data_IF_513716893654
#
_entry.id   IF_513716893654
#
_cell.length_a   1.000
_cell.length_b   1.000
_cell.length_c   1.000
_cell.angle_alpha   90.00
_cell.angle_beta   90.00
_cell.angle_gamma   90.00
#
_symmetry.space_group_name_H-M   'P 1'
#
loop_
_entity.id
_entity.type
_entity.pdbx_description
1 polymer ?
#
# COMPACT_ATOMS: atom_id res chain seq x y z
N UNK A 1 4.65 -11.69 1.32
CA UNK A 1 2.94 -11.05 1.43
C UNK A 1 2.10 -11.58 0.62
N UNK A 2 0.69 -11.74 1.01
CA UNK A 2 -0.40 -12.26 0.40
C UNK A 2 -1.44 -11.14 0.37
N UNK A 3 -1.66 -10.44 -0.72
CA UNK A 3 -2.75 -9.63 -0.72
C UNK A 3 -3.99 -10.88 -1.23
N UNK A 4 -4.77 -10.57 -0.64
CA UNK A 4 -6.31 -11.02 -0.73
C UNK A 4 -7.49 -10.27 -0.87
N UNK A 5 -7.67 -10.37 -2.39
CA UNK A 5 -8.68 -10.10 -3.26
C UNK A 5 -9.91 -10.94 -3.46
N UNK A 6 -11.26 -10.39 -3.92
CA UNK A 6 -12.42 -11.05 -3.46
C UNK A 6 -12.03 -12.16 -4.99
N UNK A 7 -11.21 -11.36 -6.17
CA UNK A 7 -10.81 -12.32 -7.24
C UNK A 7 -10.11 -13.36 -7.13
N UNK A 8 -8.96 -13.66 -5.74
CA UNK A 8 -7.99 -14.57 -6.09
C UNK A 8 -6.95 -13.52 -5.19
N UNK A 9 -6.05 -14.55 -4.65
CA UNK A 9 -4.86 -14.20 -4.03
C UNK A 9 -3.77 -13.57 -5.00
N UNK A 10 -2.47 -12.79 -4.45
CA UNK A 10 -1.90 -12.45 -5.41
C UNK A 10 -0.76 -12.19 -4.33
N UNK A 11 0.91 -13.05 -4.49
CA UNK A 11 1.57 -13.33 -3.80
C UNK A 11 2.51 -11.64 -4.09
N UNK A 12 3.41 -11.34 -3.09
CA UNK A 12 4.23 -10.53 -3.03
C UNK A 12 5.37 -10.79 -2.66
N UNK A 13 6.48 -10.17 -3.28
CA UNK A 13 8.03 -10.27 -3.13
C UNK A 13 8.42 -9.45 -2.27
N UNK A 14 8.72 -9.36 -1.18
CA UNK A 14 8.78 -8.03 -0.16
C UNK A 14 10.78 -8.00 -0.72
N UNK A 15 11.41 -6.88 -1.02
CA UNK A 15 12.85 -6.62 -1.27
C UNK A 15 13.66 -5.39 -0.38
N UNK A 16 13.54 -6.49 0.59
CA UNK A 16 14.40 -5.64 2.05
C UNK A 16 15.53 -5.37 2.12
N UNK A 17 16.49 -5.79 0.95
CA UNK A 17 17.49 -5.79 0.41
C UNK A 17 17.86 -4.00 -0.01
N UNK A 18 16.48 -4.01 -0.92
CA UNK A 18 17.01 -2.83 -1.72
C UNK A 18 15.85 -1.44 -0.67
N UNK A 19 14.62 -1.97 -0.18
CA UNK A 19 14.02 -1.16 0.44
C UNK A 19 13.63 -1.46 2.07
N UNK A 20 15.05 -1.24 3.12
CA UNK A 20 14.40 -2.39 4.35
C UNK A 20 13.45 -1.55 5.01
N UNK A 21 13.39 -0.65 5.48
CA UNK A 21 12.74 0.48 6.04
C UNK A 21 11.15 0.48 5.66
N UNK A 22 10.84 0.65 4.27
CA UNK A 22 9.66 0.44 3.69
C UNK A 22 9.04 -1.06 3.85
N UNK A 23 9.80 -2.00 3.53
CA UNK A 23 9.29 -3.34 3.67
C UNK A 23 9.23 -3.66 5.43
N UNK A 24 9.87 -3.21 6.62
CA UNK A 24 9.79 -3.14 7.45
C UNK A 24 8.41 -2.52 7.66
N UNK A 25 7.43 -1.28 7.35
CA UNK A 25 7.02 -0.89 7.74
C UNK A 25 5.30 -1.40 7.14
N UNK A 26 5.67 -2.08 5.79
CA UNK A 26 4.49 -2.87 4.90
C UNK A 26 4.12 -3.82 5.78
N UNK A 27 5.20 -4.90 6.59
CA UNK A 27 5.18 -6.03 7.46
C UNK A 27 4.24 -5.46 8.30
N UNK A 28 4.69 -4.20 9.42
CA UNK A 28 4.05 -4.19 10.48
C UNK A 28 2.46 -3.54 10.28
N UNK A 29 2.42 -2.83 9.33
CA UNK A 29 1.21 -2.18 8.88
C UNK A 29 0.02 -3.41 8.42
N UNK A 30 0.66 -4.75 7.86
CA UNK A 30 -0.41 -6.00 7.54
C UNK A 30 -0.13 -6.78 9.13
N UNK A 31 1.01 -6.78 9.55
CA UNK A 31 0.56 -8.08 10.49
C UNK A 31 -0.29 -7.66 11.73
N UNK A 32 -0.50 -5.99 11.50
CA UNK A 32 -1.45 -5.35 12.60
C UNK A 32 -2.82 -5.54 12.19
N UNK A 33 -3.24 -5.93 11.08
CA UNK A 33 -4.42 -6.10 10.43
C UNK A 33 -4.92 -4.62 9.74
N UNK A 34 -4.20 -3.44 9.84
CA UNK A 34 -4.43 -2.11 9.45
C UNK A 34 -4.70 -1.94 7.86
N UNK A 35 -4.32 -2.54 7.11
CA UNK A 35 -4.61 -2.72 5.90
C UNK A 35 -5.38 -3.71 5.45
N UNK A 36 -6.15 -4.25 6.16
CA UNK A 36 -7.47 -5.01 5.95
C UNK A 36 -8.75 -3.78 5.88
N UNK A 37 -9.88 -4.56 4.59
CA UNK A 37 -10.50 -3.51 4.51
C UNK A 37 -9.98 -2.42 3.59
N UNK A 38 -9.25 -2.25 3.23
CA UNK A 38 -8.47 -0.48 2.90
C UNK A 38 -8.73 -0.98 1.19
N UNK A 39 -9.30 -0.22 0.60
CA UNK A 39 -10.18 0.06 -0.70
C UNK A 39 -9.05 0.42 -1.37
N UNK A 40 -8.37 -0.06 -2.54
CA UNK A 40 -8.07 0.68 -3.97
C UNK A 40 -8.91 2.19 -4.74
N UNK A 41 -8.41 3.10 -4.09
CA UNK A 41 -9.08 4.32 -4.10
C UNK A 41 -8.38 4.77 -5.20
N UNK A 42 -7.48 4.70 -6.15
CA UNK A 42 -7.36 4.89 -7.42
C UNK A 42 -6.52 3.60 -8.83
N UNK A 43 -7.87 3.52 -9.45
CA UNK A 43 -6.90 2.67 -10.58
C UNK A 43 -7.30 3.36 -11.82
N UNK A 44 -6.34 3.10 -12.55
CA UNK A 44 -6.00 3.91 -13.65
C UNK A 44 -5.39 2.57 -15.11
N UNK A 45 -6.60 2.22 -15.82
CA UNK A 45 -6.34 1.01 -16.36
C UNK A 45 -5.16 1.51 -17.67
N UNK A 46 -3.66 0.31 -17.74
CA UNK A 46 -2.85 0.50 -18.27
C UNK A 46 -2.02 1.69 -17.69
N UNK A 47 -2.11 1.27 -16.49
CA UNK A 47 -0.68 2.02 -15.58
C UNK A 47 -1.01 2.03 -14.45
N UNK A 48 -1.79 1.84 -13.40
CA UNK A 48 -1.41 1.46 -12.28
C UNK A 48 -3.23 1.30 -11.30
N UNK A 49 -2.73 1.07 -10.28
CA UNK A 49 -3.72 0.44 -8.76
C UNK A 49 -3.23 1.00 -7.75
N UNK A 50 -3.44 2.02 -6.79
CA UNK A 50 -3.56 2.63 -5.58
C UNK A 50 -4.06 2.25 -4.44
N UNK A 51 -3.73 2.01 -3.16
CA UNK A 51 -4.02 1.57 -2.12
C UNK A 51 -3.30 1.90 -0.78
N UNK A 52 -3.59 1.71 -0.43
CA UNK A 52 -3.09 1.81 1.60
C UNK A 52 -3.59 3.07 2.17
N UNK A 53 -4.30 3.77 2.09
CA UNK A 53 -4.85 4.59 3.01
C UNK A 53 -5.98 4.08 4.01
N UNK A 54 -4.60 3.55 5.51
CA UNK A 54 -5.48 3.55 6.38
C UNK A 54 -6.10 3.96 7.10
N UNK A 55 -5.87 5.38 7.08
CA UNK A 55 -7.11 6.04 7.63
C UNK A 55 -8.28 6.51 6.64
N UNK A 56 -8.52 6.80 5.39
CA UNK A 56 -9.82 7.03 4.92
C UNK A 56 -10.11 6.09 4.23
N UNK A 57 -9.44 5.12 3.72
CA UNK A 57 -9.35 3.97 2.42
C UNK A 57 -10.18 2.73 3.54
N UNK A 58 -10.20 2.35 4.95
CA UNK A 58 -10.57 1.22 5.72
C UNK A 58 -12.40 1.09 5.27
N UNK A 59 -12.83 0.37 4.89
CA UNK A 59 -14.40 0.63 4.87
C UNK A 59 -15.00 0.18 5.62
N UNK A 60 -14.24 -0.67 6.38
CA UNK A 60 -14.85 -1.21 7.78
C UNK A 60 -14.82 0.35 9.14
N UNK A 61 -13.97 1.08 8.83
CA UNK A 61 -13.68 2.55 9.69
C UNK A 61 -14.76 3.50 9.72
N UNK A 62 -14.88 4.31 10.93
CA UNK A 62 -15.43 5.44 10.91
C UNK A 62 -15.11 6.51 10.49
N UNK A 63 -13.93 6.33 9.92
CA UNK A 63 -13.24 7.56 9.13
C UNK A 63 -13.49 7.57 8.06
N UNK A 64 -13.85 6.11 6.99
CA UNK A 64 -13.62 5.74 5.73
C UNK A 64 -14.34 7.33 5.13
N UNK A 65 -13.91 7.70 3.86
CA UNK A 65 -14.13 8.69 2.85
C UNK A 65 -13.54 8.73 1.86
N UNK A 66 -14.78 8.49 0.59
CA UNK A 66 -13.56 7.76 -0.56
C UNK A 66 -13.37 9.19 -1.62
N UNK A 67 -13.79 10.57 -0.84
CA UNK A 67 -13.23 11.92 -1.23
C UNK A 67 -12.04 11.77 -0.88
N UNK A 68 -11.83 11.92 0.25
CA UNK A 68 -10.50 11.57 1.28
C UNK A 68 -9.21 10.83 0.86
N UNK A 69 -9.96 9.49 1.06
CA UNK A 69 -9.03 8.79 0.69
C UNK A 69 -8.11 9.10 -0.59
N UNK A 70 -6.80 8.61 0.13
CA UNK A 70 -5.10 8.88 -0.50
C UNK A 70 -4.58 9.75 -0.14
N UNK A 71 -5.33 10.62 0.61
CA UNK A 71 -4.85 11.58 1.39
C UNK A 71 -4.46 11.63 3.04
N UNK A 72 -4.65 10.43 3.61
CA UNK A 72 -4.15 10.17 4.69
C UNK A 72 -3.39 9.32 4.69
N UNK A 73 -2.84 8.54 5.82
CA UNK A 73 -1.71 7.42 5.92
C UNK A 73 -1.77 6.48 7.62
N UNK A 74 -0.53 5.96 7.59
CA UNK A 74 -1.03 5.59 9.01
C UNK A 74 -0.46 6.98 10.16
N UNK A 75 -0.81 6.23 11.63
CA UNK A 75 -0.04 6.88 12.53
C UNK A 75 1.38 7.70 12.82
N UNK A 76 2.12 6.20 11.97
CA UNK A 76 3.52 6.02 12.05
C UNK A 76 3.83 7.30 11.44
N UNK A 77 5.79 7.52 11.73
CA UNK A 77 6.32 8.58 11.07
C UNK A 77 6.61 8.31 9.49
N UNK A 78 6.64 9.46 8.61
CA UNK A 78 6.64 9.05 7.39
C UNK A 78 8.54 8.46 7.15
N UNK A 79 8.76 7.70 5.84
CA UNK A 79 9.73 7.51 5.65
C UNK A 79 10.63 8.03 5.15
N UNK A 80 11.64 8.07 5.00
CA UNK A 80 13.00 8.31 3.77
C UNK A 80 12.52 7.66 2.69
N UNK A 81 12.75 8.46 1.67
CA UNK A 81 12.92 7.69 -0.05
C UNK A 81 13.98 6.72 0.32
N UNK A 82 13.80 5.26 -0.82
CA UNK A 82 14.69 4.11 -0.60
C UNK A 82 14.57 3.98 -1.87
N UNK A 83 15.22 5.11 -2.95
CA UNK A 83 15.37 5.28 -3.89
C UNK A 83 16.39 3.64 -4.64
N UNK A 84 16.13 2.87 -5.59
CA UNK A 84 17.06 1.82 -6.46
C UNK A 84 17.02 2.12 -8.07
N UNK A 85 17.71 0.69 -8.49
CA UNK A 85 17.74 0.75 -9.78
C UNK A 85 16.91 -0.35 -10.79
N UNK A 86 15.87 -0.88 -10.15
CA UNK A 86 14.94 -1.23 -10.63
C UNK A 86 14.06 -0.74 -11.09
N UNK A 87 13.48 -1.60 -12.26
CA UNK A 87 12.33 -0.78 -12.82
C UNK A 87 10.98 -0.89 -12.55
N UNK A 88 9.99 0.27 -12.49
CA UNK A 88 8.14 -0.48 -12.21
C UNK A 88 8.04 -1.06 -13.66
N UNK A 89 8.59 -1.87 -13.81
CA UNK A 89 7.12 -3.13 -14.81
C UNK A 89 6.19 -3.45 -14.41
N UNK A 90 5.94 -3.52 -15.04
CA UNK A 90 4.12 -4.64 -14.78
C UNK A 90 4.75 -5.63 -13.53
N UNK A 91 3.58 -5.73 -12.41
CA UNK A 91 4.01 -6.64 -11.40
C UNK A 91 4.67 -5.75 -10.51
N UNK A 92 5.68 -4.76 -10.52
CA UNK A 92 5.88 -3.96 -9.51
C UNK A 92 4.84 -3.70 -8.42
N UNK A 93 5.52 -3.63 -7.36
CA UNK A 93 4.82 -2.98 -5.62
C UNK A 93 5.87 -1.74 -5.42
N UNK A 94 5.26 -0.41 -5.85
CA UNK A 94 6.17 0.68 -5.29
C UNK A 94 5.12 1.62 -4.38
N UNK A 95 6.07 2.04 -3.49
CA UNK A 95 5.59 3.21 -2.64
C UNK A 95 5.10 4.57 -3.37
N UNK A 96 3.79 5.20 -3.23
CA UNK A 96 3.66 6.12 -3.58
C UNK A 96 4.13 7.46 -2.77
N UNK A 97 4.42 8.28 -2.97
CA UNK A 97 4.56 9.72 -2.50
C UNK A 97 4.03 10.72 -3.11
N UNK A 98 3.63 11.75 -2.29
CA UNK A 98 2.69 12.95 -2.29
C UNK A 98 4.10 14.49 -3.16
#
# INVERSE_FOLDING_TARGET
>A
MILKLKDGDVKIELFEDVAPNHVKRIKELANSGKYDNVVFHRVIDGFMAQTGDVKFGNSNSKDFNLRMAGMGGSDLPDLKQEFNSLPHDRGTLSMARD
#
